data_IF_002191673230
#
_entry.id   IF_002191673230
#
_cell.length_a   1.000
_cell.length_b   1.000
_cell.length_c   1.000
_cell.angle_alpha   90.00
_cell.angle_beta   90.00
_cell.angle_gamma   90.00
#
_symmetry.space_group_name_H-M   'P 1'
#
loop_
_entity.id
_entity.type
_entity.pdbx_description
1 polymer ?
#
# COMPACT_ATOMS: atom_id res chain seq x y z
N UNK A 1 -20.49 -4.91 0.12
CA UNK A 1 -19.09 -4.22 0.05
C UNK A 1 -19.11 -3.32 0.55
N UNK A 2 -18.32 -3.32 1.51
CA UNK A 2 -17.82 -2.17 2.59
C UNK A 2 -16.60 -1.18 2.35
N UNK A 3 -16.71 0.04 1.95
CA UNK A 3 -15.26 0.49 1.86
C UNK A 3 -15.19 1.62 3.12
N UNK A 4 -13.92 1.20 3.42
CA UNK A 4 -13.44 2.50 5.01
C UNK A 4 -11.89 3.42 4.16
N UNK A 5 -11.81 4.21 4.43
CA UNK A 5 -11.35 5.40 4.07
C UNK A 5 -10.60 6.00 4.88
N UNK A 6 -9.28 5.93 5.07
CA UNK A 6 -8.37 6.80 5.71
C UNK A 6 -7.69 7.84 4.53
N UNK A 7 -7.90 9.10 5.50
CA UNK A 7 -7.38 10.56 5.01
C UNK A 7 -5.99 10.86 5.75
N UNK A 8 -5.19 11.39 5.52
CA UNK A 8 -4.02 12.01 6.35
C UNK A 8 -3.60 12.99 5.51
N UNK A 9 -3.15 14.21 6.07
CA UNK A 9 -2.68 15.50 5.43
C UNK A 9 -1.13 14.66 5.81
N UNK A 10 -0.29 15.02 4.80
CA UNK A 10 1.62 14.74 5.24
C UNK A 10 1.92 16.39 5.01
N UNK A 11 2.94 16.76 6.15
CA UNK A 11 3.62 18.03 5.62
C UNK A 11 4.99 18.04 5.10
N UNK A 12 4.56 17.41 3.87
CA UNK A 12 5.89 17.11 2.70
C UNK A 12 5.65 17.35 1.13
N UNK A 13 5.96 17.19 -0.06
CA UNK A 13 5.62 16.70 -0.77
C UNK A 13 4.78 15.82 -1.52
N UNK A 14 4.02 15.75 -2.48
CA UNK A 14 2.99 14.75 -2.89
C UNK A 14 4.04 14.13 -3.52
N UNK A 15 5.37 14.03 -4.32
CA UNK A 15 5.80 13.39 -5.22
C UNK A 15 7.07 12.50 -3.98
N UNK A 16 7.23 13.09 -3.27
CA UNK A 16 8.36 12.35 -2.22
C UNK A 16 7.22 11.55 -1.12
N UNK A 17 6.45 11.80 -1.01
CA UNK A 17 5.39 11.06 -0.47
C UNK A 17 5.28 9.79 -1.25
N UNK A 18 5.17 9.84 -2.59
CA UNK A 18 4.57 8.76 -3.18
C UNK A 18 5.68 7.65 -3.42
N UNK A 19 6.93 8.78 -4.06
CA UNK A 19 8.23 7.76 -3.88
C UNK A 19 8.76 6.73 -2.65
N UNK A 20 7.81 6.95 -1.21
CA UNK A 20 7.71 6.44 0.06
C UNK A 20 6.56 5.14 -0.61
N UNK A 21 5.64 5.84 -0.52
CA UNK A 21 4.54 4.74 -0.66
C UNK A 21 3.86 3.80 -2.04
N UNK A 22 4.37 4.87 -2.65
CA UNK A 22 4.54 3.90 -4.39
C UNK A 22 5.67 3.08 -4.30
N UNK A 23 6.47 2.94 -3.29
CA UNK A 23 7.92 1.52 -3.64
C UNK A 23 7.01 0.52 -3.19
N UNK A 24 6.10 -0.20 -3.79
CA UNK A 24 5.38 -1.72 -3.19
C UNK A 24 6.59 -2.39 -2.55
N UNK A 25 7.64 -2.63 -2.90
CA UNK A 25 9.04 -3.50 -2.25
C UNK A 25 9.60 -2.89 -1.27
N UNK A 26 9.30 -1.16 -1.10
CA UNK A 26 9.94 -0.89 0.35
C UNK A 26 9.18 -0.83 1.75
N UNK A 27 9.03 -2.30 2.13
CA UNK A 27 8.59 -3.21 3.38
C UNK A 27 9.74 -3.30 4.06
N UNK A 28 9.82 -2.70 4.99
CA UNK A 28 10.68 -2.09 6.49
C UNK A 28 10.35 -3.59 7.54
N UNK A 29 11.32 -4.27 7.31
CA UNK A 29 11.28 -5.39 8.49
C UNK A 29 11.34 -4.90 9.54
N UNK A 30 10.58 -5.49 10.82
CA UNK A 30 10.64 -4.75 12.02
C UNK A 30 9.30 -4.30 12.73
N UNK A 31 8.84 -4.27 14.20
CA UNK A 31 7.94 -4.20 15.07
C UNK A 31 6.80 -5.40 14.41
N UNK A 32 6.11 -5.24 14.24
CA UNK A 32 5.03 -6.56 13.67
C UNK A 32 5.43 -7.38 12.80
N UNK A 33 6.08 -6.62 11.74
CA UNK A 33 6.77 -7.64 11.06
C UNK A 33 7.91 -8.16 10.67
N UNK A 34 7.96 -9.30 10.97
CA UNK A 34 8.87 -10.04 10.94
C UNK A 34 9.47 -10.75 9.45
N UNK A 35 9.07 -10.72 8.40
CA UNK A 35 9.48 -10.92 7.26
C UNK A 35 8.93 -10.21 6.10
N UNK A 36 9.65 -10.28 5.32
CA UNK A 36 9.29 -9.46 3.54
C UNK A 36 10.35 -10.04 2.47
N UNK A 37 9.19 -10.80 1.53
CA UNK A 37 9.41 -11.42 0.10
C UNK A 37 9.18 -10.64 -0.85
N UNK A 38 9.19 -10.15 -1.80
CA UNK A 38 9.13 -9.57 -3.07
C UNK A 38 9.22 -10.53 -4.40
N UNK A 39 8.19 -11.08 -5.30
CA UNK A 39 8.79 -11.86 -6.21
C UNK A 39 7.72 -10.71 -7.74
N UNK A 40 8.91 -10.31 -8.81
CA UNK A 40 8.67 -9.53 -9.62
C UNK A 40 8.71 -8.08 -9.50
N UNK A 41 8.46 -7.80 -10.60
CA UNK A 41 8.64 -5.87 -10.73
C UNK A 41 7.41 -4.83 -11.54
N UNK A 42 7.10 -4.00 -10.71
CA UNK A 42 6.17 -3.19 -11.17
C UNK A 42 5.03 -4.19 -11.06
N UNK A 43 3.48 -3.42 -11.71
CA UNK A 43 2.26 -4.00 -11.69
C UNK A 43 2.22 -5.27 -12.17
N UNK A 44 1.86 -6.53 -11.10
CA UNK A 44 1.91 -8.37 -11.24
C UNK A 44 2.65 -8.39 -10.06
N UNK A 45 3.96 -7.19 -9.49
CA UNK A 45 4.36 -8.27 -8.11
C UNK A 45 3.80 -8.56 -7.53
N UNK A 46 4.47 -9.42 -6.36
CA UNK A 46 3.43 -9.81 -5.27
C UNK A 46 4.74 -10.13 -4.00
N UNK A 47 3.93 -9.41 -3.04
CA UNK A 47 4.62 -9.13 -1.79
C UNK A 47 3.97 -10.26 -0.51
N UNK A 48 4.92 -10.70 -0.50
CA UNK A 48 4.47 -11.76 1.30
C UNK A 48 5.03 -11.36 2.23
N UNK A 49 4.01 -10.50 3.12
CA UNK A 49 4.58 -9.93 4.73
C UNK A 49 4.43 -10.85 5.56
N UNK A 50 5.14 -11.10 5.95
CA UNK A 50 5.21 -12.51 7.51
C UNK A 50 4.86 -10.97 8.95
N UNK A 51 4.13 -11.47 9.53
CA UNK A 51 3.86 -10.88 11.07
C UNK A 51 3.02 -11.88 11.95
N UNK A 52 3.19 -11.72 13.45
CA UNK A 52 3.12 -12.73 14.25
C UNK A 52 1.59 -13.34 14.24
N UNK A 53 0.43 -13.14 13.31
CA UNK A 53 -0.35 -14.07 13.24
C UNK A 53 -0.89 -14.34 11.98
N UNK A 54 0.61 -14.51 10.95
CA UNK A 54 0.59 -14.77 9.48
C UNK A 54 0.89 -14.45 8.53
N UNK A 55 0.70 -14.80 7.49
CA UNK A 55 1.20 -14.18 6.06
C UNK A 55 0.29 -13.26 5.55
N UNK A 56 0.69 -11.89 5.00
CA UNK A 56 -0.53 -11.67 4.12
C UNK A 56 0.56 -11.18 2.42
N UNK A 57 -0.27 -11.62 1.77
CA UNK A 57 0.38 -12.17 0.19
C UNK A 57 -0.65 -10.76 -0.70
N UNK A 58 -0.13 -9.72 -1.04
CA UNK A 58 -0.78 -8.77 -1.73
C UNK A 58 -0.41 -8.99 -3.00
N UNK A 59 -0.65 -8.24 -4.20
CA UNK A 59 -0.53 -8.15 -5.76
C UNK A 59 -0.75 -6.34 -5.95
N UNK A 60 0.19 -6.19 -6.51
CA UNK A 60 0.34 -4.59 -7.13
C UNK A 60 -0.66 -4.77 -8.47
N UNK A 61 -1.90 -4.61 -8.24
CA UNK A 61 -2.63 -4.15 -9.32
C UNK A 61 -2.86 -2.69 -9.96
N UNK A 62 -2.50 -1.82 -9.54
CA UNK A 62 -2.24 -0.34 -10.05
C UNK A 62 -1.49 0.22 -9.72
N UNK A 63 -0.29 1.28 -10.51
CA UNK A 63 0.48 1.77 -10.48
C UNK A 63 0.87 2.90 -11.41
N UNK A 64 0.44 4.27 -10.95
CA UNK A 64 0.35 5.48 -11.82
C UNK A 64 1.10 6.34 -11.29
N UNK A 65 2.12 6.98 -11.80
CA UNK A 65 3.31 8.05 -11.01
C UNK A 65 2.79 9.14 -11.32
N UNK A 66 2.15 9.62 -12.47
CA UNK A 66 1.95 11.06 -12.90
C UNK A 66 0.69 11.44 -11.94
N UNK A 67 -0.24 10.62 -11.93
CA UNK A 67 -1.26 10.30 -11.08
C UNK A 67 -1.06 10.59 -9.67
N UNK A 68 0.10 10.22 -8.92
CA UNK A 68 -0.05 10.05 -7.73
C UNK A 68 -0.51 8.19 -6.99
N UNK A 69 -1.07 7.58 -7.84
CA UNK A 69 -1.86 6.11 -7.55
C UNK A 69 -1.56 5.07 -7.39
N UNK A 70 -1.60 4.36 -6.51
CA UNK A 70 -1.63 2.62 -6.70
C UNK A 70 -2.49 1.76 -5.80
N UNK A 71 -2.55 0.67 -6.35
CA UNK A 71 -3.73 -0.18 -5.79
C UNK A 71 -2.62 -1.59 -5.60
N UNK A 72 -3.54 -2.54 -5.21
CA UNK A 72 -3.24 -3.87 -4.76
C UNK A 72 -4.31 -4.92 -4.00
N UNK A 73 -4.04 -5.64 -3.86
CA UNK A 73 -4.95 -6.95 -3.83
C UNK A 73 -4.55 -7.77 -2.56
N UNK A 74 -5.10 -8.27 -1.69
CA UNK A 74 -5.11 -9.41 -0.56
C UNK A 74 -5.43 -10.94 -1.51
N UNK A 75 -4.42 -11.76 -1.59
CA UNK A 75 -4.53 -12.95 -2.64
C UNK A 75 -4.84 -14.41 -1.41
N UNK A 76 -4.91 -14.17 -0.67
CA UNK A 76 -4.58 -15.06 0.70
C UNK A 76 -5.82 -14.93 1.59
N UNK A 77 -6.92 -15.74 1.71
CA UNK A 77 -7.87 -15.87 2.29
C UNK A 77 -7.56 -16.28 3.88
N UNK A 78 -6.23 -16.84 4.59
CA UNK A 78 -5.94 -17.08 5.92
C UNK A 78 -5.08 -16.58 5.85
N UNK A 79 -4.97 -15.10 5.49
CA UNK A 79 -4.12 -13.68 5.93
C UNK A 79 -4.73 -13.29 7.58
N UNK A 80 -3.98 -12.75 8.05
CA UNK A 80 -4.42 -12.57 9.71
C UNK A 80 -5.34 -11.12 9.70
N UNK A 81 -5.59 -10.29 8.94
CA UNK A 81 -6.67 -9.42 8.99
C UNK A 81 -7.67 -9.33 9.30
N UNK A 82 -8.68 -8.70 9.47
CA UNK A 82 -10.75 -9.10 9.76
C UNK A 82 -10.97 -8.73 8.36
N UNK A 83 -10.59 -9.14 7.38
CA UNK A 83 -11.31 -9.04 5.58
C UNK A 83 -11.25 -9.84 5.43
N UNK A 84 -11.71 -9.67 4.08
CA UNK A 84 -11.71 -11.52 3.13
C UNK A 84 -12.47 -10.09 1.41
N UNK A 85 -11.41 -10.70 0.58
CA UNK A 85 -11.52 -9.97 -1.02
C UNK A 85 -11.16 -8.98 -0.71
N UNK A 86 -10.12 -8.61 -0.06
CA UNK A 86 -9.95 -7.24 -0.12
C UNK A 86 -8.93 -6.84 -1.25
N UNK A 87 -8.99 -5.61 -1.61
CA UNK A 87 -8.92 -4.64 -2.12
C UNK A 87 -8.81 -3.23 -1.99
N UNK A 88 -7.38 -2.43 -2.32
CA UNK A 88 -7.00 -0.97 -1.58
C UNK A 88 -6.62 -0.62 -2.75
N UNK A 89 -6.93 0.90 -2.95
CA UNK A 89 -6.11 2.14 -3.86
C UNK A 89 -5.81 3.31 -2.76
N UNK A 90 -4.69 3.62 -3.37
CA UNK A 90 -3.95 5.12 -2.14
C UNK A 90 -3.74 6.23 -3.59
N UNK A 91 -4.32 6.85 -2.78
CA UNK A 91 -4.24 8.21 -3.89
C UNK A 91 -3.62 9.14 -2.88
N UNK A 92 -2.39 9.88 -3.94
CA UNK A 92 -2.20 11.40 -2.83
C UNK A 92 -1.88 12.56 -3.95
N UNK A 93 -2.96 13.29 -3.20
CA UNK A 93 -2.95 14.65 -3.99
C UNK A 93 -2.49 16.11 -3.18
N UNK A 94 -1.61 16.62 -4.00
CA UNK A 94 -1.17 18.03 -3.68
C UNK A 94 -1.54 19.18 -3.26
N UNK A 95 -1.54 19.11 -1.86
CA UNK A 95 -2.38 20.35 -1.43
C UNK A 95 -0.89 21.65 -1.08
N UNK A 96 -0.13 22.21 -2.19
CA UNK A 96 0.79 22.81 -2.25
C UNK A 96 2.27 22.00 -2.17
N UNK A 97 3.22 22.96 -2.17
CA UNK A 97 4.67 22.60 -2.24
C UNK A 97 5.10 21.41 -1.18
N UNK A 98 5.03 22.13 0.24
CA UNK A 98 5.15 21.39 1.12
C UNK A 98 4.24 20.31 2.08
N UNK A 99 2.86 20.41 1.46
CA UNK A 99 1.73 19.90 2.04
C UNK A 99 1.16 18.67 0.67
N UNK A 100 0.63 17.30 1.42
CA UNK A 100 -0.53 16.67 0.39
C UNK A 100 -1.20 15.98 1.61
N UNK A 101 -2.38 15.58 0.73
CA UNK A 101 -3.11 14.16 1.51
C UNK A 101 -3.16 12.94 0.86
N UNK A 102 -2.76 12.33 1.78
CA UNK A 102 -2.92 10.48 1.26
C UNK A 102 -4.29 10.22 1.75
N UNK A 103 -5.18 9.58 0.89
CA UNK A 103 -6.11 8.53 0.40
C UNK A 103 -6.09 7.45 0.42
N UNK A 104 -6.28 6.76 1.11
CA UNK A 104 -6.57 4.95 1.94
C UNK A 104 -7.54 4.26 1.52
N UNK A 105 -8.18 4.00 0.24
CA UNK A 105 -9.37 3.38 0.36
C UNK A 105 -9.35 2.01 0.01
N UNK A 106 -10.41 0.90 0.94
CA UNK A 106 -10.47 -0.46 0.72
C UNK A 106 -11.15 -1.08 1.53
#
# INVERSE_FOLDING_TARGET
MTIVTVEETIAANANDVFKVLGDFGRIKVGGAITAFELEGEGVGAVRTITMGGGQVIERLNEYDSEKLVFGYSILNEDNPLPVSNYSSQVEITANGEDACTVNWSG
#
